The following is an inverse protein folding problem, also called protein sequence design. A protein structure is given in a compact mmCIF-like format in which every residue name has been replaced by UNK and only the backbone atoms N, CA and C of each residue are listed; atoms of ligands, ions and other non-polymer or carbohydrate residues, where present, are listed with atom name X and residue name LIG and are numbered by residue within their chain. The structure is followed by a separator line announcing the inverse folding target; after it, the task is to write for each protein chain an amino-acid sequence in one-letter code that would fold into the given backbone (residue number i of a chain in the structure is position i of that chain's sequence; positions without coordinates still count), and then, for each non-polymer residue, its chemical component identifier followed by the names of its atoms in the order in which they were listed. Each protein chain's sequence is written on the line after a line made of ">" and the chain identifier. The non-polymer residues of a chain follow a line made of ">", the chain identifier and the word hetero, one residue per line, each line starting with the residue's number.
data_IF_556059638517
#
_entry.id   IF_556059638517
#
_cell.length_a   1.000
_cell.length_b   1.000
_cell.length_c   1.000
_cell.angle_alpha   90.00
_cell.angle_beta   90.00
_cell.angle_gamma   90.00
#
_symmetry.space_group_name_H-M   'P 1'
#
loop_
_entity.id
_entity.type
_entity.pdbx_description
1 polymer ?
#
# COMPACT_ATOMS: atom_id res chain seq x y z
N UNK A 1 -20.53 49.53 20.54
CA UNK A 1 -18.93 49.14 20.78
C UNK A 1 -18.97 48.81 22.44
N UNK A 2 -18.90 47.53 22.39
CA UNK A 2 -18.04 47.55 23.63
C UNK A 2 -18.02 45.67 23.69
N UNK A 3 -17.21 45.44 24.62
CA UNK A 3 -16.35 43.59 24.59
C UNK A 3 -15.69 43.03 23.75
N UNK A 4 -14.64 43.83 23.62
CA UNK A 4 -13.30 43.05 23.44
C UNK A 4 -12.61 43.03 25.14
N UNK A 5 -13.24 41.81 25.58
CA UNK A 5 -12.82 41.32 26.89
C UNK A 5 -11.62 40.64 26.13
N UNK A 6 -10.14 40.33 26.46
CA UNK A 6 -9.49 39.85 26.05
C UNK A 6 -9.23 38.43 26.49
N UNK A 7 -9.42 37.34 26.22
CA UNK A 7 -9.54 35.88 26.91
C UNK A 7 -8.55 36.13 27.11
N UNK A 8 -8.16 35.54 28.31
CA UNK A 8 -6.79 35.97 29.45
C UNK A 8 -6.11 34.27 28.99
N UNK A 9 -4.88 34.41 28.82
CA UNK A 9 -3.78 33.13 28.60
C UNK A 9 -4.06 31.85 29.75
N UNK A 10 -4.98 31.18 29.17
CA UNK A 10 -5.45 30.15 30.35
C UNK A 10 -6.72 29.25 29.78
N UNK A 11 -7.28 29.74 28.62
CA UNK A 11 -8.34 29.10 28.28
C UNK A 11 -8.39 27.97 27.20
N UNK A 12 -7.60 27.22 27.46
CA UNK A 12 -6.72 26.54 26.10
C UNK A 12 -7.12 24.28 27.61
N UNK A 13 -7.80 24.34 28.52
CA UNK A 13 -7.77 23.26 29.43
C UNK A 13 -8.85 22.84 29.57
N UNK A 14 -9.54 23.05 28.90
CA UNK A 14 -11.18 22.06 28.80
C UNK A 14 -10.97 20.48 28.54
N UNK A 15 -10.83 19.74 29.25
CA UNK A 15 -10.52 18.07 29.24
C UNK A 15 -11.28 18.11 27.69
N UNK A 16 -10.45 16.75 26.45
CA UNK A 16 -11.56 16.39 25.65
C UNK A 16 -12.83 15.64 26.06
N UNK A 17 -13.24 15.80 27.29
CA UNK A 17 -14.32 14.73 28.22
C UNK A 17 -15.27 15.73 28.96
N UNK A 18 -15.90 14.77 29.33
CA UNK A 18 -16.41 15.55 30.55
C UNK A 18 -16.24 14.83 31.45
N UNK A 19 -15.11 15.38 32.97
CA UNK A 19 -14.66 14.74 34.56
C UNK A 19 -16.02 13.76 34.82
N UNK A 20 -16.95 14.78 35.02
CA UNK A 20 -18.12 14.11 35.93
C UNK A 20 -18.55 13.10 35.50
N UNK A 21 -18.94 12.48 33.60
CA UNK A 21 -19.32 11.79 33.56
C UNK A 21 -18.46 10.00 33.64
N UNK A 22 -17.25 10.84 33.57
CA UNK A 22 -15.55 10.00 33.66
C UNK A 22 -15.60 9.38 35.07
N UNK A 23 -16.48 10.55 35.99
CA UNK A 23 -16.17 9.80 37.24
C UNK A 23 -17.14 8.90 37.84
N UNK A 24 -18.42 9.21 37.45
CA UNK A 24 -19.81 8.48 37.22
C UNK A 24 -19.40 6.88 36.91
N UNK A 25 -18.98 6.93 35.61
CA UNK A 25 -18.40 5.92 34.93
C UNK A 25 -17.45 4.83 35.86
N UNK A 26 -16.40 5.98 36.46
CA UNK A 26 -15.52 5.00 36.91
C UNK A 26 -16.45 4.30 38.26
N UNK A 27 -16.80 4.91 38.95
CA UNK A 27 -17.43 4.64 40.30
C UNK A 27 -18.49 3.10 39.95
N UNK A 28 -19.40 3.14 39.01
CA UNK A 28 -19.81 2.05 38.56
C UNK A 28 -19.16 0.97 38.15
N UNK A 29 -17.97 1.26 37.21
CA UNK A 29 -17.20 0.21 36.54
C UNK A 29 -16.39 -0.55 38.30
N UNK A 30 -16.28 0.48 39.47
CA UNK A 30 -15.68 -0.31 40.45
C UNK A 30 -16.31 -1.08 41.29
N UNK A 31 -17.82 -0.78 41.20
CA UNK A 31 -18.91 -1.30 42.34
C UNK A 31 -19.06 -2.59 41.07
N UNK A 32 -19.21 -2.56 40.37
CA UNK A 32 -19.62 -4.06 39.29
C UNK A 32 -18.31 -4.87 39.49
N UNK A 33 -16.73 -4.26 39.46
CA UNK A 33 -15.33 -4.95 39.56
C UNK A 33 -15.54 -5.84 40.70
N UNK A 34 -15.94 -5.17 41.67
CA UNK A 34 -16.01 -5.44 43.18
C UNK A 34 -17.05 -6.72 43.61
N UNK A 35 -18.42 -6.33 42.71
CA UNK A 35 -19.48 -7.44 42.84
C UNK A 35 -18.49 -9.01 41.92
N UNK A 36 -18.39 -8.40 40.96
CA UNK A 36 -17.75 -9.47 40.17
C UNK A 36 -16.90 -10.55 40.35
N UNK A 37 -16.07 -9.69 41.67
CA UNK A 37 -14.99 -10.75 42.23
C UNK A 37 -15.52 -11.83 43.05
N UNK A 38 -16.68 -11.90 43.85
CA UNK A 38 -17.57 -12.36 44.69
C UNK A 38 -18.07 -13.89 43.56
N UNK A 39 -18.12 -13.62 42.66
CA UNK A 39 -19.12 -13.99 41.57
C UNK A 39 -17.65 -15.21 41.13
N UNK A 40 -16.48 -14.65 40.74
CA UNK A 40 -14.86 -14.97 40.61
C UNK A 40 -14.54 -16.59 41.77
N UNK A 41 -14.69 -15.78 43.05
CA UNK A 41 -14.26 -16.32 44.58
C UNK A 41 -15.33 -17.77 44.05
N UNK A 42 -16.49 -18.35 43.63
CA UNK A 42 -17.41 -19.28 43.97
C UNK A 42 -16.51 -20.71 43.01
N UNK A 43 -15.39 -20.24 41.78
CA UNK A 43 -15.05 -21.16 40.65
C UNK A 43 -15.71 -22.20 39.96
N UNK A 44 -16.57 -22.15 40.46
CA UNK A 44 -18.08 -23.21 39.47
C UNK A 44 -18.95 -22.57 40.07
N UNK A 45 -19.60 -22.58 39.44
CA UNK A 45 -21.77 -22.45 39.27
C UNK A 45 -22.16 -24.03 38.99
N UNK A 46 -22.82 -24.51 40.32
CA UNK A 46 -23.08 -25.49 40.50
C UNK A 46 -24.63 -25.16 41.11
N UNK A 47 -25.43 -24.70 40.42
CA UNK A 47 -26.95 -24.74 39.73
C UNK A 47 -27.63 -23.50 38.73
N UNK A 48 -28.60 -23.55 38.43
CA UNK A 48 -29.77 -22.72 37.73
C UNK A 48 -29.97 -21.90 38.13
N UNK A 49 -29.90 -21.19 39.08
CA UNK A 49 -30.06 -20.01 40.17
C UNK A 49 -28.85 -19.10 40.05
N UNK A 50 -27.88 -19.66 40.21
CA UNK A 50 -26.27 -19.42 40.43
C UNK A 50 -26.02 -18.93 38.98
N UNK A 51 -26.47 -19.71 37.87
CA UNK A 51 -26.17 -19.58 36.56
C UNK A 51 -27.14 -17.82 36.03
N UNK A 52 -28.38 -18.16 36.69
CA UNK A 52 -29.50 -17.26 36.09
C UNK A 52 -28.75 -15.56 36.82
N UNK A 53 -28.52 -15.83 37.98
CA UNK A 53 -27.77 -14.53 38.59
C UNK A 53 -26.40 -14.06 38.01
N UNK A 54 -25.30 -14.95 37.23
CA UNK A 54 -24.28 -14.86 36.54
C UNK A 54 -24.44 -13.81 35.29
N UNK A 55 -25.56 -14.61 34.66
CA UNK A 55 -26.12 -13.70 33.39
C UNK A 55 -26.85 -12.95 33.49
N UNK A 56 -27.41 -12.47 34.77
CA UNK A 56 -27.74 -11.13 34.69
C UNK A 56 -26.87 -9.83 35.13
N UNK A 57 -25.87 -10.33 35.74
CA UNK A 57 -24.40 -9.49 36.77
C UNK A 57 -23.78 -9.18 34.68
N UNK A 58 -23.92 -10.42 34.09
CA UNK A 58 -22.87 -10.14 33.43
C UNK A 58 -23.78 -9.47 32.15
N UNK A 59 -24.83 -9.00 32.03
CA UNK A 59 -25.75 -8.14 31.43
C UNK A 59 -26.18 -6.89 31.48
N UNK A 60 -25.59 -6.76 33.43
CA UNK A 60 -25.15 -5.59 33.15
C UNK A 60 -24.12 -4.79 33.02
N UNK A 61 -22.88 -5.65 33.31
CA UNK A 61 -21.52 -5.20 33.33
C UNK A 61 -21.17 -5.16 31.54
N UNK A 62 -22.05 -5.84 30.33
CA UNK A 62 -22.39 -5.32 29.87
C UNK A 62 -22.72 -4.02 28.81
N UNK A 63 -24.50 -3.57 29.77
CA UNK A 63 -24.82 -1.93 29.37
C UNK A 63 -23.57 -0.92 30.30
N UNK A 64 -22.59 -1.41 31.25
CA UNK A 64 -21.98 -0.55 31.87
C UNK A 64 -20.80 -0.18 30.71
N UNK A 65 -20.64 -1.38 29.96
CA UNK A 65 -19.69 -1.36 28.74
C UNK A 65 -20.07 -0.40 27.80
N UNK A 66 -20.91 -0.72 27.13
CA UNK A 66 -21.89 0.28 26.21
C UNK A 66 -22.01 1.39 26.88
N UNK A 67 -22.06 2.31 27.82
CA UNK A 67 -22.23 3.55 28.36
C UNK A 67 -21.15 3.93 28.24
N UNK A 68 -19.74 3.26 28.67
CA UNK A 68 -18.61 3.42 29.00
C UNK A 68 -18.24 3.99 27.16
N UNK A 69 -18.37 3.31 26.79
CA UNK A 69 -17.85 3.41 24.67
C UNK A 69 -18.94 4.35 23.81
N UNK A 70 -20.38 5.23 24.27
CA UNK A 70 -20.97 5.86 23.94
C UNK A 70 -21.02 7.12 24.31
N UNK A 71 -20.30 7.29 25.94
CA UNK A 71 -19.45 8.31 26.47
C UNK A 71 -18.60 8.77 25.46
N UNK A 72 -17.59 8.00 25.05
CA UNK A 72 -16.07 7.59 24.57
C UNK A 72 -16.54 8.54 23.07
N UNK A 73 -17.65 7.81 22.88
CA UNK A 73 -17.90 8.08 21.44
C UNK A 73 -18.41 9.49 21.07
N UNK A 74 -19.40 9.95 22.19
CA UNK A 74 -19.53 11.41 22.48
C UNK A 74 -18.73 12.17 22.34
N UNK A 75 -17.64 12.27 23.43
CA UNK A 75 -17.05 13.09 23.86
C UNK A 75 -16.13 13.55 22.49
N UNK A 76 -15.12 12.15 21.77
CA UNK A 76 -14.68 12.15 20.69
C UNK A 76 -15.28 12.87 19.04
N UNK A 77 -16.43 12.67 18.99
CA UNK A 77 -17.30 13.09 18.01
C UNK A 77 -16.82 14.72 17.40
N UNK A 78 -17.18 15.38 18.45
CA UNK A 78 -16.75 16.83 17.89
C UNK A 78 -15.43 16.71 17.29
N UNK A 79 -14.36 16.32 17.81
CA UNK A 79 -13.10 16.28 17.11
C UNK A 79 -12.87 15.98 15.87
N UNK A 80 -13.69 14.88 16.06
CA UNK A 80 -13.68 13.80 14.69
C UNK A 80 -14.45 14.60 13.44
N UNK A 81 -15.64 15.79 14.15
CA UNK A 81 -16.26 16.59 12.82
C UNK A 81 -15.49 17.61 12.61
N UNK A 82 -14.95 18.13 13.25
CA UNK A 82 -14.09 19.35 12.86
C UNK A 82 -12.50 19.01 12.23
N UNK A 83 -12.02 17.56 12.88
CA UNK A 83 -11.08 16.67 11.46
C UNK A 83 -11.82 16.85 10.25
N UNK A 84 -12.86 16.42 9.98
CA UNK A 84 -13.98 15.87 8.94
C UNK A 84 -14.01 17.64 7.92
N UNK A 85 -14.04 18.15 8.84
CA UNK A 85 -14.53 19.44 8.10
C UNK A 85 -13.19 20.36 7.59
N UNK A 86 -12.46 20.24 8.16
CA UNK A 86 -10.58 20.43 8.20
C UNK A 86 -10.37 19.41 6.65
N UNK A 87 -10.46 18.50 6.84
CA UNK A 87 -9.51 17.64 5.66
C UNK A 87 -11.02 17.32 4.16
N UNK A 88 -12.25 17.97 4.38
CA UNK A 88 -13.20 18.30 3.13
C UNK A 88 -12.71 19.92 2.94
N UNK A 89 -12.51 20.99 3.41
CA UNK A 89 -11.75 22.42 2.71
C UNK A 89 -10.99 22.06 1.94
N UNK A 90 -10.08 21.72 2.85
CA UNK A 90 -8.75 20.75 2.02
C UNK A 90 -8.70 20.20 1.04
N UNK A 91 -9.50 19.51 0.99
CA UNK A 91 -9.90 18.38 -0.38
C UNK A 91 -10.23 19.31 -0.89
N UNK A 92 -11.19 20.06 -1.10
CA UNK A 92 -11.65 20.84 -2.04
C UNK A 92 -10.63 22.22 -2.48
N UNK A 93 -9.63 22.32 -2.02
CA UNK A 93 -8.53 23.16 -2.49
C UNK A 93 -7.84 21.94 -3.38
N UNK A 94 -7.52 20.85 -3.04
CA UNK A 94 -6.38 20.03 -3.96
C UNK A 94 -6.93 19.36 -5.01
N UNK A 95 -8.08 19.09 -4.92
CA UNK A 95 -8.71 18.13 -5.63
C UNK A 95 -8.88 18.73 -6.95
N UNK A 96 -8.71 20.12 -7.32
CA UNK A 96 -8.84 21.13 -8.69
C UNK A 96 -7.21 20.67 -9.22
N UNK A 97 -6.25 20.55 -7.61
CA UNK A 97 -4.58 20.51 -8.24
C UNK A 97 -4.57 19.38 -8.88
N UNK A 98 -5.35 18.56 -8.16
CA UNK A 98 -4.64 16.80 -8.49
C UNK A 98 -5.85 16.72 -9.84
N UNK A 99 -6.83 16.97 -10.28
CA UNK A 99 -7.25 17.01 -11.47
C UNK A 99 -6.31 17.79 -12.65
N UNK A 100 -5.69 18.89 -12.15
CA UNK A 100 -4.53 19.83 -13.13
C UNK A 100 -3.80 19.07 -13.41
N UNK A 101 -2.98 18.34 -12.28
CA UNK A 101 -1.76 17.51 -12.18
C UNK A 101 -2.50 16.30 -13.77
N UNK A 102 -3.10 15.40 -13.43
CA UNK A 102 -3.42 14.17 -13.95
C UNK A 102 -3.48 14.46 -15.49
N UNK A 103 -4.18 15.65 -15.45
CA UNK A 103 -4.43 16.06 -17.37
C UNK A 103 -3.21 16.54 -17.41
N UNK A 104 -2.58 17.51 -17.21
CA UNK A 104 -0.40 17.58 -17.50
C UNK A 104 -0.24 16.33 -17.69
N UNK A 105 -0.08 15.61 -17.00
CA UNK A 105 0.56 13.89 -16.46
C UNK A 105 0.34 13.45 -18.59
N UNK A 106 -0.93 13.36 -18.86
CA UNK A 106 -0.86 12.76 -19.96
C UNK A 106 -0.33 13.46 -21.09
N UNK A 107 0.11 14.83 -21.65
CA UNK A 107 0.91 15.62 -22.85
C UNK A 107 2.36 15.19 -22.00
N UNK A 108 2.61 15.35 -21.08
CA UNK A 108 4.01 14.85 -20.71
C UNK A 108 4.36 13.53 -20.88
N UNK A 109 3.34 12.61 -20.44
CA UNK A 109 3.84 11.24 -20.76
C UNK A 109 4.00 11.22 -22.20
N UNK A 110 2.97 11.90 -23.07
CA UNK A 110 3.40 11.53 -24.71
C UNK A 110 4.83 11.92 -25.37
N UNK A 111 5.05 13.20 -24.36
CA UNK A 111 6.12 13.80 -24.82
C UNK A 111 7.63 13.02 -24.45
N UNK A 112 7.22 12.36 -23.15
CA UNK A 112 8.63 11.53 -22.43
C UNK A 112 8.68 10.17 -23.85
N UNK A 113 7.40 9.60 -24.03
CA UNK A 113 7.26 8.40 -25.02
C UNK A 113 8.05 9.06 -26.32
N UNK A 114 7.58 10.22 -27.04
CA UNK A 114 8.33 10.50 -28.10
C UNK A 114 9.60 10.62 -28.18
N UNK A 115 9.98 11.22 -26.91
CA UNK A 115 11.73 11.84 -26.68
C UNK A 115 12.12 10.44 -26.70
N UNK A 116 11.96 9.58 -25.59
CA UNK A 116 12.26 8.01 -25.95
C UNK A 116 12.10 7.58 -27.63
N UNK A 117 11.50 7.98 -28.19
CA UNK A 117 11.66 7.08 -29.66
C UNK A 117 12.59 8.21 -30.54
N UNK A 118 13.07 8.84 -29.94
CA UNK A 118 13.72 10.12 -30.47
C UNK A 118 14.91 9.41 -30.09
N UNK A 119 15.33 9.29 -28.67
CA UNK A 119 16.71 8.55 -28.27
C UNK A 119 16.66 7.10 -28.45
N UNK A 120 15.98 6.55 -29.32
CA UNK A 120 16.33 4.70 -29.71
C UNK A 120 16.26 4.89 -30.99
N UNK A 121 16.12 5.88 -31.54
CA UNK A 121 16.45 5.93 -33.34
C UNK A 121 17.56 6.18 -33.14
N UNK A 122 18.26 7.24 -32.44
CA UNK A 122 19.50 8.17 -32.72
C UNK A 122 20.41 6.34 -32.12
N UNK A 123 19.93 5.81 -31.17
CA UNK A 123 20.42 4.44 -30.89
C UNK A 123 20.85 3.77 -31.61
N UNK A 124 19.57 3.51 -32.87
CA UNK A 124 19.72 2.67 -33.73
C UNK A 124 20.77 3.22 -34.88
N UNK A 125 20.55 3.98 -34.62
CA UNK A 125 21.76 4.60 -35.79
C UNK A 125 23.12 4.84 -35.19
N UNK A 126 23.30 5.27 -34.47
CA UNK A 126 24.51 5.03 -33.86
C UNK A 126 25.46 3.32 -33.57
N UNK A 127 24.05 2.65 -33.68
CA UNK A 127 24.52 0.91 -33.78
C UNK A 127 24.94 0.39 -35.03
N UNK A 128 23.98 1.00 -36.08
CA UNK A 128 24.72 0.66 -37.05
C UNK A 128 25.93 0.89 -37.62
N UNK A 129 26.10 2.89 -37.42
CA UNK A 129 27.19 2.97 -37.52
C UNK A 129 28.28 2.01 -36.86
N UNK A 130 28.59 2.34 -35.52
CA UNK A 130 29.36 0.97 -34.67
C UNK A 130 29.51 0.02 -35.44
N UNK A 131 28.52 -1.03 -35.81
CA UNK A 131 28.52 -1.94 -36.51
C UNK A 131 29.13 -2.23 -38.36
N UNK A 132 29.05 -0.79 -38.75
CA UNK A 132 29.91 -0.72 -40.04
C UNK A 132 31.29 -0.51 -39.52
N UNK A 133 31.53 -0.13 -38.78
CA UNK A 133 32.70 0.53 -38.30
C UNK A 133 33.61 -0.93 -37.85
N UNK A 134 32.96 -1.50 -37.77
CA UNK A 134 33.51 -3.49 -36.72
C UNK A 134 33.77 -3.41 -37.94
N UNK A 135 33.21 -4.11 -38.83
CA UNK A 135 32.88 -4.64 -40.32
C UNK A 135 34.00 -4.06 -40.81
N UNK A 136 34.43 -2.62 -41.07
CA UNK A 136 35.39 -2.46 -41.93
C UNK A 136 36.94 -2.57 -40.72
N UNK A 137 36.70 -2.31 -39.55
CA UNK A 137 38.21 -2.58 -38.98
C UNK A 137 38.27 -4.17 -39.27
N UNK A 138 37.55 -5.14 -38.76
CA UNK A 138 37.62 -6.41 -39.07
C UNK A 138 38.34 -6.59 -40.73
N UNK A 139 37.27 -5.82 -41.64
CA UNK A 139 38.29 -6.03 -43.22
C UNK A 139 39.66 -6.03 -43.47
N UNK A 140 40.09 -4.45 -42.88
CA UNK A 140 41.07 -4.02 -42.36
C UNK A 140 42.45 -4.99 -42.16
N UNK A 141 42.16 -5.47 -41.11
CA UNK A 141 42.62 -6.54 -40.14
C UNK A 141 42.83 -8.20 -41.00
N UNK A 142 42.02 -8.74 -41.80
CA UNK A 142 41.88 -9.78 -42.26
C UNK A 142 42.89 -9.11 -43.41
N UNK A 143 43.31 -8.04 -44.36
CA UNK A 143 43.79 -7.20 -45.07
C UNK A 143 44.95 -7.17 -44.78
N UNK A 144 45.46 -6.53 -43.93
CA UNK A 144 46.42 -6.45 -43.04
C UNK A 144 47.40 -7.89 -42.99
N UNK A 145 46.61 -9.02 -42.14
CA UNK A 145 47.29 -9.73 -42.02
C UNK A 145 47.34 -10.79 -43.14
N UNK A 146 47.15 -10.79 -43.98
CA UNK A 146 46.87 -11.60 -45.49
C UNK A 146 48.30 -10.78 -45.91
N UNK A 147 48.52 -9.41 -46.05
CA UNK A 147 49.87 -9.33 -46.42
C UNK A 147 51.00 -9.06 -45.80
N UNK A 148 51.17 -9.65 -44.29
CA UNK A 148 51.90 -9.30 -43.35
C UNK A 148 53.02 -8.30 -42.78
N UNK A 149 51.70 -7.03 -43.24
CA UNK A 149 51.75 -5.40 -43.35
C UNK A 149 51.99 -4.89 -41.90
N UNK A 150 53.31 -4.87 -40.78
CA UNK A 150 53.11 -4.38 -39.65
C UNK A 150 52.77 -2.94 -39.38
N UNK A 151 52.72 -2.06 -40.24
CA UNK A 151 52.41 -0.46 -40.35
C UNK A 151 50.75 -1.06 -40.47
N UNK A 152 50.16 -1.71 -41.40
CA UNK A 152 48.76 -2.04 -41.65
C UNK A 152 48.47 -2.59 -40.40
N UNK A 153 48.43 -3.25 -39.59
CA UNK A 153 48.50 -4.08 -38.84
C UNK A 153 48.52 -2.94 -37.46
N UNK A 154 49.37 -2.14 -37.53
CA UNK A 154 48.82 -1.37 -36.28
C UNK A 154 47.80 0.02 -36.95
N UNK A 155 47.58 0.18 -37.48
CA UNK A 155 46.60 0.80 -37.85
C UNK A 155 45.44 0.25 -37.88
N UNK A 156 44.95 -1.10 -38.42
CA UNK A 156 43.67 -2.23 -38.09
C UNK A 156 43.61 -2.12 -36.43
N UNK A 157 44.69 -2.27 -35.85
CA UNK A 157 44.24 -2.50 -34.45
C UNK A 157 44.10 -0.90 -33.81
N UNK A 158 44.47 0.41 -34.54
CA UNK A 158 43.49 1.23 -34.04
C UNK A 158 42.36 1.78 -34.30
N UNK A 159 41.83 0.99 -35.85
CA UNK A 159 40.29 1.09 -36.13
C UNK A 159 39.76 0.05 -34.87
N UNK A 160 40.13 -1.21 -34.77
CA UNK A 160 39.63 -2.03 -33.85
C UNK A 160 39.15 -1.92 -32.92
N UNK A 161 39.75 -1.00 -32.16
CA UNK A 161 40.23 0.11 -30.52
C UNK A 161 38.60 1.03 -30.84
N UNK A 162 38.78 1.82 -31.93
CA UNK A 162 38.35 3.10 -32.07
C UNK A 162 36.20 2.19 -32.54
N UNK A 163 36.49 1.34 -33.01
CA UNK A 163 34.91 0.63 -33.43
C UNK A 163 34.73 -0.20 -31.88
N UNK A 164 35.41 -0.83 -31.39
CA UNK A 164 35.38 -1.35 -30.19
C UNK A 164 34.78 -0.49 -28.65
N UNK A 165 35.27 1.10 -28.95
CA UNK A 165 34.72 1.74 -27.91
C UNK A 165 33.53 2.67 -28.44
N UNK A 166 33.14 2.61 -29.89
CA UNK A 166 31.95 3.39 -30.64
C UNK A 166 30.63 2.27 -30.18
N UNK A 167 31.03 0.66 -29.97
CA UNK A 167 30.26 -0.32 -30.23
C UNK A 167 29.54 -0.24 -28.51
N UNK A 168 30.34 -0.12 -27.21
CA UNK A 168 30.47 0.29 -25.97
C UNK A 168 29.50 1.49 -25.84
N UNK A 169 29.97 2.56 -26.39
CA UNK A 169 29.17 4.06 -26.59
C UNK A 169 27.73 3.86 -26.76
N UNK A 170 27.60 2.96 -27.81
CA UNK A 170 26.01 2.81 -28.60
C UNK A 170 25.06 1.76 -27.84
N UNK A 171 25.83 1.18 -26.76
CA UNK A 171 25.51 -0.09 -26.03
C UNK A 171 24.45 0.57 -24.76
N UNK A 172 24.80 1.41 -24.07
CA UNK A 172 25.07 2.44 -23.17
C UNK A 172 23.22 2.72 -23.41
N UNK A 173 22.48 2.27 -21.84
CA UNK A 173 20.90 2.34 -22.04
C UNK A 173 20.65 3.66 -21.63
N UNK A 174 19.95 4.39 -22.76
CA UNK A 174 19.47 6.38 -22.64
C UNK A 174 18.70 6.20 -21.88
N UNK A 175 18.16 6.32 -20.97
CA UNK A 175 16.08 6.75 -20.72
C UNK A 175 16.24 8.04 -20.62
N UNK A 176 15.08 8.84 -20.98
CA UNK A 176 14.64 10.09 -21.38
C UNK A 176 14.20 10.31 -20.11
N UNK A 177 14.76 11.89 -19.67
CA UNK A 177 14.64 12.26 -18.85
C UNK A 177 13.80 13.55 -18.56
N UNK A 178 12.88 14.33 -17.94
CA UNK A 178 12.75 15.21 -18.09
C UNK A 178 12.95 16.22 -16.85
N UNK A 179 14.10 16.91 -16.78
CA UNK A 179 15.11 18.05 -16.41
C UNK A 179 14.26 19.22 -15.72
N UNK A 180 13.70 19.52 -14.92
CA UNK A 180 13.18 20.69 -14.23
C UNK A 180 14.31 21.96 -14.64
N UNK A 181 13.46 23.25 -15.38
CA UNK A 181 13.44 24.02 -16.50
C UNK A 181 14.68 25.48 -15.32
N UNK A 182 13.88 25.06 -13.72
CA UNK A 182 14.05 25.90 -13.33
C UNK A 182 14.52 25.81 -11.94
N UNK A 183 15.25 24.40 -12.17
CA UNK A 183 15.58 24.01 -10.51
C UNK A 183 14.34 23.45 -9.39
N UNK A 184 13.35 24.14 -9.75
CA UNK A 184 12.40 24.00 -8.01
C UNK A 184 11.98 22.86 -8.05
N UNK A 185 11.82 21.93 -9.41
CA UNK A 185 11.38 20.33 -9.08
C UNK A 185 12.21 19.41 -9.63
N UNK A 186 11.73 18.29 -9.08
CA UNK A 186 12.80 16.95 -9.72
C UNK A 186 12.61 16.26 -10.97
N UNK A 187 13.71 16.14 -11.47
CA UNK A 187 13.85 15.87 -12.56
C UNK A 187 13.12 14.12 -12.80
N UNK A 188 11.55 14.25 -14.01
CA UNK A 188 10.78 13.31 -13.95
C UNK A 188 11.07 11.88 -15.06
N UNK A 189 11.48 10.87 -14.79
CA UNK A 189 11.04 9.75 -15.18
C UNK A 189 9.75 8.86 -15.27
N UNK A 190 9.80 8.51 -16.55
CA UNK A 190 8.78 7.65 -16.52
C UNK A 190 8.92 6.16 -15.81
N UNK A 191 7.67 5.90 -14.81
CA UNK A 191 7.99 4.63 -14.23
C UNK A 191 6.94 3.24 -14.72
N UNK A 192 7.45 2.29 -15.08
CA UNK A 192 6.47 0.91 -15.08
C UNK A 192 5.58 0.26 -13.50
N UNK A 193 4.52 0.42 -14.08
CA UNK A 193 3.10 -0.37 -13.07
C UNK A 193 3.02 -1.24 -14.01
N UNK A 194 2.83 -2.46 -12.83
CA UNK A 194 2.30 -3.93 -13.41
C UNK A 194 0.70 -3.46 -12.75
N UNK A 195 -0.14 -3.84 -13.33
CA UNK A 195 -1.20 -4.13 -12.88
C UNK A 195 -1.92 -5.70 -13.47
N UNK A 196 -2.68 -6.46 -12.34
CA UNK A 196 -3.48 -7.54 -12.43
C UNK A 196 -4.87 -7.25 -13.22
N UNK A 197 -5.05 -7.59 -14.08
CA UNK A 197 -6.79 -8.03 -13.70
C UNK A 197 -7.06 -9.56 -13.90
N UNK A 198 -8.16 -9.94 -13.46
CA UNK A 198 -8.35 -11.20 -14.25
C UNK A 198 -10.05 -11.13 -14.20
N UNK A 199 -9.97 -11.59 -15.90
CA UNK A 199 -11.03 -11.23 -16.77
C UNK A 199 -12.50 -12.33 -16.45
N UNK A 200 -11.96 -13.01 -16.11
CA UNK A 200 -13.14 -14.54 -15.77
C UNK A 200 -12.85 -15.21 -14.44
N UNK A 201 -13.34 -16.83 -14.09
CA UNK A 201 -12.96 -17.27 -13.16
C UNK A 201 -12.54 -18.63 -13.57
N UNK A 202 -12.42 -18.91 -14.66
CA UNK A 202 -11.07 -19.78 -15.38
C UNK A 202 -9.84 -19.30 -15.18
N UNK A 203 -9.56 -17.86 -15.62
CA UNK A 203 -8.60 -16.70 -15.27
C UNK A 203 -8.10 -17.23 -14.00
N UNK A 204 -9.28 -16.98 -12.91
CA UNK A 204 -8.96 -17.05 -11.90
C UNK A 204 -8.42 -18.24 -10.93
N UNK A 205 -8.98 -19.29 -11.26
CA UNK A 205 -9.03 -20.67 -10.81
C UNK A 205 -7.31 -21.12 -11.35
N UNK A 206 -6.81 -20.25 -12.40
CA UNK A 206 -5.35 -20.73 -12.62
C UNK A 206 -4.33 -19.90 -12.06
N UNK A 207 -4.77 -18.37 -11.46
CA UNK A 207 -4.03 -17.51 -10.99
C UNK A 207 -3.48 -17.91 -9.77
N UNK A 208 -4.93 -18.60 -9.04
CA UNK A 208 -4.82 -19.14 -7.81
C UNK A 208 -4.26 -20.41 -7.84
N UNK A 209 -4.16 -21.12 -8.16
CA UNK A 209 -2.93 -22.42 -8.57
C UNK A 209 -1.82 -22.20 -8.77
N UNK A 210 -1.72 -20.84 -9.58
CA UNK A 210 0.12 -20.75 -9.82
C UNK A 210 0.52 -19.88 -8.61
N UNK A 211 -0.47 -19.06 -7.29
CA UNK A 211 0.35 -18.23 -6.51
C UNK A 211 0.12 -19.34 -5.28
N UNK A 212 -0.78 -20.10 -4.98
CA UNK A 212 -0.12 -21.55 -4.24
C UNK A 212 0.81 -22.43 -3.99
N UNK A 213 1.23 -22.21 -4.97
CA UNK A 213 2.64 -23.03 -5.56
C UNK A 213 3.58 -21.82 -5.11
N UNK A 214 3.80 -20.43 -5.32
CA UNK A 214 4.49 -20.02 -4.85
C UNK A 214 4.75 -19.47 -3.27
N UNK A 215 6.37 -19.56 -2.97
CA UNK A 215 6.44 -19.93 -1.46
C UNK A 215 5.85 -18.58 -0.86
N UNK A 216 5.86 -17.43 -1.16
CA UNK A 216 5.55 -15.96 -0.52
C UNK A 216 3.91 -15.31 -0.59
N UNK A 217 3.51 -16.39 -1.51
CA UNK A 217 1.49 -16.20 -1.61
C UNK A 217 1.09 -17.22 -1.35
N UNK A 218 1.36 -18.58 -1.03
CA UNK A 218 0.60 -19.50 -0.36
C UNK A 218 0.60 -19.63 0.85
N UNK A 219 0.94 -18.95 1.85
CA UNK A 219 0.49 -18.75 3.65
C UNK A 219 -0.86 -17.73 3.61
N UNK A 220 -0.28 -16.33 2.75
CA UNK A 220 -1.40 -15.42 2.53
C UNK A 220 -2.72 -15.93 2.16
N UNK A 221 -2.60 -16.80 1.22
CA UNK A 221 -4.02 -16.88 0.21
C UNK A 221 -4.65 -17.99 1.01
N UNK A 222 -3.82 -18.99 1.71
CA UNK A 222 -4.23 -19.77 3.23
C UNK A 222 -5.21 -19.27 3.52
N UNK A 223 -4.96 -18.10 4.61
CA UNK A 223 -5.17 -17.22 5.79
C UNK A 223 -6.23 -16.50 5.63
N UNK A 224 -6.58 -16.15 3.91
CA UNK A 224 -7.21 -15.72 3.47
C UNK A 224 -8.29 -16.64 2.66
N UNK A 225 -8.45 -17.64 2.43
CA UNK A 225 -9.37 -18.66 2.19
C UNK A 225 -10.10 -19.70 4.00
N UNK A 226 -9.28 -19.45 4.44
CA UNK A 226 -9.55 -19.95 5.93
C UNK A 226 -10.78 -18.97 6.45
N UNK A 227 -10.70 -17.24 5.94
CA UNK A 227 -11.47 -16.59 6.69
C UNK A 227 -12.76 -16.58 5.90
N UNK A 228 -12.56 -16.53 4.50
CA UNK A 228 -13.81 -16.79 3.75
C UNK A 228 -14.80 -18.03 4.23
N UNK A 229 -14.25 -19.06 4.42
CA UNK A 229 -14.72 -20.53 4.76
C UNK A 229 -15.45 -20.47 6.23
N UNK A 230 -14.62 -19.67 6.89
CA UNK A 230 -15.01 -19.56 8.63
C UNK A 230 -16.32 -18.55 8.29
N UNK A 231 -15.80 -17.18 7.74
CA UNK A 231 -17.49 -16.51 7.45
C UNK A 231 -18.66 -17.53 6.65
N UNK A 232 -18.32 -18.21 5.87
CA UNK A 232 -19.32 -18.88 4.84
C UNK A 232 -19.91 -20.06 6.15
N UNK A 233 -18.94 -20.56 6.89
CA UNK A 233 -20.07 -21.41 7.62
C UNK A 233 -20.83 -20.49 8.93
N UNK A 234 -20.93 -19.48 9.06
CA UNK A 234 -21.25 -18.51 10.21
C UNK A 234 -22.42 -17.96 9.43
N UNK A 235 -22.79 -17.44 8.32
CA UNK A 235 -23.84 -17.34 7.69
C UNK A 235 -25.07 -18.04 7.96
N UNK A 236 -26.45 -17.53 7.72
CA UNK A 236 -27.81 -18.00 8.52
C UNK A 236 -27.83 -19.36 7.34
N UNK A 237 -27.71 -19.63 6.33
CA UNK A 237 -27.99 -20.37 4.93
C UNK A 237 -26.29 -20.82 4.50
N UNK A 238 -25.34 -21.40 5.75
CA UNK A 238 -24.41 -21.53 5.09
C UNK A 238 -23.79 -22.91 5.07
N UNK A 239 -22.94 -23.43 4.01
CA UNK A 239 -22.33 -24.81 4.04
C UNK A 239 -22.19 -25.51 5.39
N UNK A 240 -22.31 -26.62 6.03
CA UNK A 240 -22.33 -27.38 6.94
C UNK A 240 -21.02 -28.16 6.60
N UNK A 241 -20.22 -28.29 5.91
CA UNK A 241 -19.33 -28.81 5.63
C UNK A 241 -18.45 -27.89 3.88
N UNK A 242 -17.45 -28.10 4.10
CA UNK A 242 -16.72 -27.17 2.98
C UNK A 242 -15.60 -28.53 3.13
N UNK A 243 -15.32 -29.22 1.51
CA UNK A 243 -14.45 -30.68 1.24
C UNK A 243 -13.25 -29.51 1.87
N UNK A 244 -12.24 -30.29 2.30
CA UNK A 244 -11.19 -29.83 2.90
C UNK A 244 -10.52 -28.92 3.68
N UNK A 245 -11.76 -29.01 4.36
CA UNK A 245 -11.52 -27.90 5.81
C UNK A 245 -11.88 -28.56 6.84
N UNK A 246 -10.89 -28.66 8.27
CA UNK A 246 -11.46 -29.14 9.41
C UNK A 246 -11.56 -27.78 9.86
N UNK A 247 -13.13 -28.07 10.93
CA UNK A 247 -13.64 -27.46 11.55
C UNK A 247 -13.36 -27.74 13.02
N UNK A 248 -12.38 -26.89 13.84
CA UNK A 248 -12.45 -26.58 15.35
C UNK A 248 -13.59 -25.95 16.21
N UNK A 249 -14.11 -26.57 16.72
CA UNK A 249 -15.35 -26.29 17.74
C UNK A 249 -14.87 -25.61 19.01
N UNK A 250 -15.11 -24.67 19.21
CA UNK A 250 -14.89 -23.60 20.19
C UNK A 250 -16.09 -23.18 21.16
N UNK A 251 -16.33 -24.05 22.04
CA UNK A 251 -17.79 -23.09 22.71
C UNK A 251 -17.42 -22.16 23.51
N UNK A 252 -17.56 -21.16 23.52
CA UNK A 252 -18.13 -19.80 24.35
C UNK A 252 -19.06 -19.25 24.73
N UNK A 253 -19.29 -18.56 25.87
CA UNK A 253 -20.43 -18.15 25.92
C UNK A 253 -20.57 -16.89 26.15
N UNK A 254 -21.43 -16.38 24.69
CA UNK A 254 -21.76 -15.37 23.90
C UNK A 254 -22.33 -14.32 24.70
#
# INVERSE_FOLDING_TARGET
>A
MDDLNPAGIGHNSQLPYDPEVVEKLQARIRELADAGGAWLDLKVISDDEQAGKVNDFLTQARAAYKDVEAARKKAKQPHLDAGTAVDVKFKSLTAPLEKLAEKLKKPLAAFQTEKQRQLDEERLKKQEEARRQQEEADRLRREAEARNDVIAEAEAEKAAKAAAKATKAAARPVKAQIASATGGGRTMSARTTYRAKIDDHSAARRAFSFLLNDPDSSPVICAEIERLCTAARRRKDGPSDIPGVTWLEERTVA
#
